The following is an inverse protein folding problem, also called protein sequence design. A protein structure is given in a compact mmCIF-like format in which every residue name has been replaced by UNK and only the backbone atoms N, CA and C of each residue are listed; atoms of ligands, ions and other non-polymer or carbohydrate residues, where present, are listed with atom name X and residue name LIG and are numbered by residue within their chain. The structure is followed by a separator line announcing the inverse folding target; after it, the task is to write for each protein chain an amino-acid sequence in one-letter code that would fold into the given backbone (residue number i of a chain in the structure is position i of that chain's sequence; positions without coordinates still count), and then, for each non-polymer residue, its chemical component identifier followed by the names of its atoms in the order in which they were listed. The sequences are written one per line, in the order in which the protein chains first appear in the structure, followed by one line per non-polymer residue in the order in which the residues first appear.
data_IF_908716766498
#
_entry.id   IF_908716766498
#
_cell.length_a   1.000
_cell.length_b   1.000
_cell.length_c   1.000
_cell.angle_alpha   90.00
_cell.angle_beta   90.00
_cell.angle_gamma   90.00
#
_symmetry.space_group_name_H-M   'P 1'
#
loop_
_entity.id
_entity.type
_entity.pdbx_description
1 polymer ?
#
# COMPACT_ATOMS: atom_id res chain seq x y z
N UNK A 1 -2.71 -10.64 23.43
CA UNK A 1 -3.06 -10.43 21.73
C UNK A 1 -1.31 -10.41 21.03
N UNK A 2 -2.02 -11.34 20.08
CA UNK A 2 -0.93 -12.10 19.41
C UNK A 2 -0.26 -10.91 18.39
N UNK A 3 1.24 -11.16 18.85
CA UNK A 3 2.66 -10.03 18.10
C UNK A 3 2.63 -10.23 16.20
N UNK A 4 0.84 -10.70 16.07
CA UNK A 4 1.22 -10.58 14.42
C UNK A 4 1.27 -9.85 13.78
N UNK A 5 1.48 -9.02 12.89
CA UNK A 5 1.65 -7.86 12.23
C UNK A 5 0.00 -8.31 11.38
N UNK A 6 -0.54 -7.31 11.04
CA UNK A 6 -1.82 -7.30 9.79
C UNK A 6 -0.64 -7.70 8.54
N UNK A 7 -0.99 -8.05 8.21
CA UNK A 7 -0.91 -8.86 6.38
C UNK A 7 -1.21 -8.76 5.36
N UNK A 8 -0.47 -7.83 4.47
CA UNK A 8 -1.63 -7.71 2.94
C UNK A 8 -0.98 -8.46 2.06
N UNK A 9 -1.93 -9.86 1.93
CA UNK A 9 -1.66 -10.78 0.79
C UNK A 9 -1.77 -10.01 -0.29
N UNK A 10 -0.70 -10.45 -1.95
CA UNK A 10 -0.53 -9.83 -2.95
C UNK A 10 -0.35 -10.78 -3.85
N UNK A 11 -0.94 -10.47 -5.00
CA UNK A 11 -1.07 -11.42 -6.15
C UNK A 11 0.85 -11.11 -6.73
N UNK A 12 1.29 -12.30 -7.29
CA UNK A 12 2.41 -12.21 -7.50
C UNK A 12 3.01 -13.60 -8.02
N UNK A 13 3.44 -13.91 -9.41
CA UNK A 13 4.05 -12.43 -10.31
C UNK A 13 2.91 -12.05 -11.26
N UNK A 14 2.74 -10.93 -11.43
CA UNK A 14 1.84 -10.16 -11.94
C UNK A 14 1.61 -11.05 -13.60
N UNK A 15 0.06 -10.98 -13.76
CA UNK A 15 0.04 -11.60 -15.40
C UNK A 15 0.65 -10.98 -16.77
N UNK A 16 0.92 -11.27 -17.19
CA UNK A 16 1.85 -11.13 -18.59
C UNK A 16 0.61 -9.99 -19.12
N UNK A 17 -0.56 -9.84 -19.02
CA UNK A 17 -0.83 -8.89 -20.00
C UNK A 17 -1.56 -7.44 -19.25
N UNK A 18 -1.28 -7.94 -17.85
CA UNK A 18 -1.54 -6.59 -16.68
C UNK A 18 -1.44 -5.08 -16.97
N UNK A 19 -0.43 -5.22 -17.73
CA UNK A 19 0.30 -3.76 -17.37
C UNK A 19 1.22 -3.74 -16.32
N UNK A 20 1.29 -4.38 -15.58
CA UNK A 20 1.36 -4.43 -14.24
C UNK A 20 3.68 -4.35 -13.56
N UNK A 21 4.00 -4.70 -14.95
CA UNK A 21 5.31 -4.42 -15.45
C UNK A 21 5.74 -5.69 -14.26
N UNK A 22 7.00 -5.45 -13.30
CA UNK A 22 7.19 -6.37 -12.46
C UNK A 22 6.84 -6.35 -10.85
N UNK A 23 5.95 -5.65 -11.04
CA UNK A 23 4.95 -5.41 -9.79
C UNK A 23 4.07 -6.76 -9.15
N UNK A 24 3.70 -7.19 -8.19
CA UNK A 24 3.01 -7.73 -7.78
C UNK A 24 2.07 -6.64 -7.11
N UNK A 25 0.56 -7.03 -6.23
CA UNK A 25 -0.39 -6.21 -5.24
C UNK A 25 -1.47 -7.03 -5.44
N UNK A 26 -2.23 -5.94 -4.60
CA UNK A 26 -3.44 -6.24 -4.13
C UNK A 26 -4.52 -5.10 -3.90
N UNK A 27 -5.69 -4.97 -4.53
CA UNK A 27 -6.97 -4.06 -3.72
C UNK A 27 -7.18 -3.61 -2.32
N UNK A 28 -6.77 -2.19 -2.26
CA UNK A 28 -6.86 -1.78 -1.00
C UNK A 28 -7.78 -0.66 -1.32
N UNK A 29 -8.72 -0.50 -0.01
CA UNK A 29 -9.86 0.42 -0.37
C UNK A 29 -9.33 1.60 1.07
N UNK A 30 -9.30 2.69 0.82
CA UNK A 30 -8.86 3.68 1.93
C UNK A 30 -10.37 4.24 2.01
N UNK A 31 -10.52 3.98 3.66
CA UNK A 31 -11.38 4.71 4.33
C UNK A 31 -10.91 5.90 5.21
N UNK A 32 -11.34 7.27 5.63
CA UNK A 32 -11.10 8.34 5.98
C UNK A 32 -12.06 8.87 7.40
N UNK A 33 -11.95 9.07 7.76
CA UNK A 33 -12.92 9.64 9.44
C UNK A 33 -13.43 11.10 8.93
N UNK A 34 -14.71 10.92 9.09
CA UNK A 34 -15.93 11.56 8.95
C UNK A 34 -15.59 12.88 9.32
N UNK A 35 -15.00 13.36 10.67
CA UNK A 35 -14.36 14.48 11.04
C UNK A 35 -13.47 15.21 10.66
N UNK A 36 -12.54 14.32 9.35
CA UNK A 36 -11.35 15.04 9.00
C UNK A 36 -12.20 15.30 7.42
N UNK A 37 -11.86 16.40 6.64
CA UNK A 37 -11.84 17.15 5.60
C UNK A 37 -10.59 17.20 4.58
N UNK A 38 -9.79 17.30 5.58
CA UNK A 38 -8.58 17.92 4.99
C UNK A 38 -7.90 17.04 3.81
N UNK A 39 -7.03 17.14 3.59
CA UNK A 39 -5.83 16.62 2.47
C UNK A 39 -5.54 15.33 3.28
N UNK A 40 -5.46 14.19 2.50
CA UNK A 40 -4.43 13.14 3.37
C UNK A 40 -3.51 12.38 2.07
N UNK A 41 -1.91 12.86 2.54
CA UNK A 41 -0.80 12.18 1.03
C UNK A 41 -0.24 10.60 2.45
N UNK A 42 -0.23 9.51 0.88
CA UNK A 42 0.03 7.94 1.67
C UNK A 42 1.06 7.95 1.02
N UNK A 43 2.38 7.18 1.60
CA UNK A 43 3.77 7.28 1.09
C UNK A 43 4.09 5.88 1.87
N UNK A 44 4.84 5.33 0.52
CA UNK A 44 4.97 4.10 0.77
C UNK A 44 6.60 3.81 1.35
N UNK A 45 6.88 2.66 2.16
CA UNK A 45 8.06 2.07 3.33
C UNK A 45 8.11 0.78 3.02
N UNK A 46 9.44 0.25 2.51
CA UNK A 46 9.90 -0.91 3.06
C UNK A 46 11.25 -0.67 4.16
N UNK A 47 10.47 -1.81 5.51
CA UNK A 47 11.37 -1.60 6.43
C UNK A 47 12.23 -2.53 7.03
N UNK A 48 12.68 -3.39 6.35
CA UNK A 48 13.11 -4.82 6.35
C UNK A 48 13.98 -4.80 5.44
N UNK A 49 14.31 -4.03 4.49
CA UNK A 49 14.87 -3.91 2.70
C UNK A 49 14.36 -2.93 1.83
N UNK A 50 15.71 -2.76 0.94
CA UNK A 50 15.51 -1.70 -0.15
C UNK A 50 14.22 -1.57 -1.21
N UNK A 51 13.75 -2.63 -1.31
CA UNK A 51 12.21 -2.42 -1.96
C UNK A 51 11.71 -1.40 -1.97
N UNK A 52 10.28 -0.77 -2.73
CA UNK A 52 9.47 -0.16 -2.13
C UNK A 52 8.44 -0.38 -2.36
N UNK A 53 7.77 0.39 -1.93
CA UNK A 53 6.09 0.11 -1.98
C UNK A 53 5.32 1.10 -2.58
N UNK A 54 4.76 0.78 -3.63
CA UNK A 54 4.03 1.99 -3.92
C UNK A 54 2.45 1.97 -4.25
N UNK A 55 1.86 2.81 -5.44
CA UNK A 55 0.35 2.95 -4.87
C UNK A 55 -0.32 2.67 -7.10
N UNK A 56 -1.57 2.25 -7.00
CA UNK A 56 -2.18 2.72 -7.82
C UNK A 56 -1.95 1.25 -9.16
N UNK A 57 -2.46 1.42 -10.12
CA UNK A 57 -2.61 1.07 -11.39
C UNK A 57 -0.84 1.43 -12.52
N UNK A 58 -0.87 0.79 -13.31
CA UNK A 58 0.51 1.26 -14.31
C UNK A 58 1.62 0.59 -14.20
N UNK A 59 2.93 0.29 -15.28
CA UNK A 59 3.89 -0.02 -15.87
C UNK A 59 4.64 0.29 -14.35
N UNK A 60 4.99 1.55 -14.43
CA UNK A 60 5.59 2.16 -12.92
C UNK A 60 4.75 2.55 -12.22
N UNK A 61 4.29 2.16 -10.93
CA UNK A 61 3.19 2.55 -10.11
C UNK A 61 3.73 3.80 -9.21
N UNK A 62 3.15 4.78 -9.00
CA UNK A 62 3.13 6.24 -8.23
C UNK A 62 3.84 5.74 -6.79
N UNK A 63 5.17 6.56 -6.01
CA UNK A 63 5.75 6.29 -4.90
C UNK A 63 4.77 6.73 -4.06
N UNK A 64 3.77 7.66 -3.82
CA UNK A 64 2.65 8.18 -3.06
C UNK A 64 1.50 8.34 -3.67
N UNK A 65 0.37 8.41 -2.71
CA UNK A 65 -1.13 8.55 -3.39
C UNK A 65 -1.72 9.68 -2.31
N UNK A 66 -2.56 10.74 -2.98
CA UNK A 66 -3.47 11.80 -2.35
C UNK A 66 -4.70 10.77 -2.05
N UNK A 67 -5.58 10.63 -1.30
CA UNK A 67 -6.88 10.11 -0.80
C UNK A 67 -7.53 11.15 -1.34
N UNK A 68 -8.56 10.41 -2.36
CA UNK A 68 -9.66 10.96 -3.14
C UNK A 68 -10.93 11.07 -2.22
N UNK A 69 -11.44 12.11 -1.88
CA UNK A 69 -12.77 11.83 -1.34
C UNK A 69 -13.07 10.75 -0.58
N UNK A 70 -14.30 10.53 0.21
CA UNK A 70 -13.77 9.79 1.42
C UNK A 70 -13.47 8.60 1.29
N UNK A 71 -14.07 7.66 0.70
CA UNK A 71 -13.59 6.17 0.09
C UNK A 71 -12.36 6.37 -0.86
N UNK A 72 -11.59 5.93 -0.94
CA UNK A 72 -10.46 5.86 -2.51
C UNK A 72 -9.79 4.02 -2.90
N UNK A 73 -10.69 3.78 -3.83
CA UNK A 73 -10.39 2.21 -4.07
C UNK A 73 -8.93 2.15 -5.03
N UNK A 74 -7.70 1.43 -4.33
CA UNK A 74 -6.55 1.95 -5.02
C UNK A 74 -5.96 0.29 -5.01
N UNK A 75 -4.72 0.35 -5.50
CA UNK A 75 -4.23 -0.68 -5.38
C UNK A 75 -3.10 -0.63 -4.38
N UNK A 76 -1.96 -1.67 -3.60
CA UNK A 76 -0.89 -1.40 -2.90
C UNK A 76 -0.17 -2.20 -3.87
N UNK A 77 1.03 -2.03 -4.57
CA UNK A 77 2.07 -2.68 -4.90
C UNK A 77 3.46 -2.95 -4.26
N UNK A 78 4.16 -4.39 -4.69
CA UNK A 78 5.23 -4.42 -3.56
C UNK A 78 5.97 -5.48 -4.80
N UNK A 79 7.29 -5.71 -4.90
CA UNK A 79 7.39 -6.39 -5.85
C UNK A 79 8.21 -7.89 -4.94
N UNK A 80 8.37 -8.01 -3.47
CA UNK A 80 8.80 -9.23 -2.75
C UNK A 80 8.58 -9.30 -0.96
N UNK A 81 8.27 -10.33 -1.14
CA UNK A 81 8.00 -10.20 0.61
C UNK A 81 8.88 -9.48 1.57
N UNK A 82 7.74 -9.30 2.48
CA UNK A 82 8.58 -8.46 4.14
C UNK A 82 7.84 -7.39 4.54
N UNK A 83 8.46 -6.95 5.70
CA UNK A 83 8.00 -5.99 6.16
C UNK A 83 7.94 -4.12 5.51
N UNK A 84 6.22 -4.16 5.50
CA UNK A 84 6.36 -2.34 5.17
C UNK A 84 5.36 -2.14 5.92
N UNK A 85 5.24 -0.65 5.52
CA UNK A 85 4.66 0.79 6.13
C UNK A 85 4.08 1.48 5.29
N UNK A 86 2.53 2.09 5.37
CA UNK A 86 2.32 2.68 4.86
C UNK A 86 2.58 3.86 5.97
N UNK A 87 3.34 5.30 5.18
CA UNK A 87 2.90 6.70 6.11
C UNK A 87 1.86 7.48 5.57
N UNK A 88 1.11 8.23 6.53
CA UNK A 88 -0.22 8.53 6.13
C UNK A 88 -0.29 9.52 7.01
N UNK A 89 -0.21 11.29 6.31
CA UNK A 89 -0.02 12.35 6.66
C UNK A 89 -1.56 13.67 6.38
N UNK A 90 -2.05 13.47 7.50
CA UNK A 90 -2.79 14.47 7.11
C UNK A 90 -1.85 15.69 7.79
N UNK A 91 -3.09 16.97 7.72
CA UNK A 91 -2.80 18.09 8.30
C UNK A 91 -2.32 18.27 9.51
N UNK A 92 -3.17 17.53 10.62
CA UNK A 92 -3.03 17.63 11.74
C UNK A 92 -2.81 16.42 12.99
N UNK A 93 -2.20 15.37 11.77
CA UNK A 93 -1.33 14.06 12.38
C UNK A 93 -1.08 13.02 11.01
N UNK A 94 -0.12 12.72 11.32
CA UNK A 94 0.99 11.70 10.77
C UNK A 94 1.42 10.61 11.56
N UNK A 95 1.28 9.32 10.78
CA UNK A 95 1.20 8.16 11.27
C UNK A 95 1.48 6.93 10.75
N UNK A 96 2.53 5.72 11.13
CA UNK A 96 2.98 4.48 10.13
C UNK A 96 1.76 3.63 10.17
N UNK A 97 1.56 2.90 9.41
CA UNK A 97 0.28 1.36 9.08
C UNK A 97 1.48 0.46 8.62
N UNK A 98 2.11 -0.51 9.85
CA UNK A 98 3.03 -1.51 9.47
C UNK A 98 2.43 -2.61 9.09
N UNK A 99 2.80 -3.87 8.37
CA UNK A 99 2.12 -4.68 8.26
C UNK A 99 3.35 -6.06 7.18
N UNK A 100 3.18 -6.66 7.35
CA UNK A 100 3.63 -7.81 6.43
C UNK A 100 3.41 -8.09 4.97
N UNK A 101 3.82 -8.03 3.62
CA UNK A 101 3.36 -7.99 2.79
C UNK A 101 3.73 -9.94 2.29
N UNK A 102 2.85 -11.11 1.64
CA UNK A 102 3.03 -12.05 1.39
C UNK A 102 1.98 -12.68 0.43
N UNK A 103 2.93 -12.99 -0.89
CA UNK A 103 2.27 -13.61 -2.21
C UNK A 103 0.80 -14.47 -1.05
N UNK A 104 -0.19 -14.57 -1.90
CA UNK A 104 -0.99 -15.66 -2.22
C UNK A 104 -0.71 -16.81 -2.22
N UNK A 105 -0.97 -18.14 -1.13
CA UNK A 105 -0.64 -18.96 -0.77
C UNK A 105 0.68 -19.68 -0.44
N UNK A 106 1.66 -18.43 0.15
CA UNK A 106 2.43 -18.80 1.43
C UNK A 106 2.44 -18.88 2.45
#
# INVERSE_FOLDING_TARGET
MGNDLPVLSYSYPPPPDSGWGDWGGNKVNWVRDLAYIGPVLIRGLRLDGPDELRFNEGWLPSLSMRQKGRTNPSYTRVRSPGCYAYQVDGTSFSYTIVFEAKPFGS
#
